data_IF_238351255249
#
_entry.id   IF_238351255249
#
_cell.length_a   1.000
_cell.length_b   1.000
_cell.length_c   1.000
_cell.angle_alpha   90.00
_cell.angle_beta   90.00
_cell.angle_gamma   90.00
#
_symmetry.space_group_name_H-M   'P 1'
#
loop_
_entity.id
_entity.type
_entity.pdbx_description
1 polymer ?
#
# COMPACT_ATOMS: atom_id res chain seq x y z
N UNK A 1 24.41 -14.46 -15.20
CA UNK A 1 24.63 -13.94 -13.77
C UNK A 1 23.81 -12.72 -13.71
N UNK A 2 22.60 -11.60 -12.61
CA UNK A 2 22.59 -11.51 -12.21
C UNK A 2 23.17 -9.95 -13.30
N UNK A 3 24.73 -9.34 -12.45
CA UNK A 3 25.17 -8.21 -13.02
C UNK A 3 25.40 -7.73 -14.07
N UNK A 4 25.15 -9.05 -15.32
CA UNK A 4 25.19 -9.05 -17.04
C UNK A 4 23.86 -8.90 -16.99
N UNK A 5 22.58 -9.22 -16.35
CA UNK A 5 21.52 -9.37 -16.66
C UNK A 5 21.00 -7.42 -16.16
N UNK A 6 21.73 -7.27 -15.23
CA UNK A 6 20.88 -5.22 -15.39
C UNK A 6 21.67 -4.75 -16.33
N UNK A 7 22.81 -5.22 -16.88
CA UNK A 7 22.70 -4.31 -18.30
C UNK A 7 21.90 -3.93 -19.06
N UNK A 8 21.05 -5.06 -19.34
CA UNK A 8 20.13 -4.58 -20.06
C UNK A 8 19.16 -3.66 -20.40
N UNK A 9 19.04 -2.70 -21.18
CA UNK A 9 18.14 -1.37 -21.20
C UNK A 9 16.05 -1.44 -20.56
N UNK A 10 15.77 -2.72 -20.34
CA UNK A 10 14.63 -2.90 -19.18
C UNK A 10 14.79 -3.35 -17.78
N UNK A 11 15.63 -3.78 -17.36
CA UNK A 11 16.19 -4.01 -16.44
C UNK A 11 16.39 -2.86 -15.57
N UNK A 12 17.77 -2.30 -16.90
CA UNK A 12 18.16 -0.63 -16.24
C UNK A 12 16.87 0.42 -16.15
N UNK A 13 15.80 0.54 -16.88
CA UNK A 13 14.66 1.48 -17.20
C UNK A 13 13.79 1.02 -15.89
N UNK A 14 13.97 -0.17 -15.14
CA UNK A 14 12.74 -0.62 -13.87
C UNK A 14 13.57 0.40 -12.53
N UNK A 15 15.31 -0.01 -12.55
CA UNK A 15 15.63 0.49 -11.48
C UNK A 15 15.69 2.30 -11.41
N UNK A 16 15.94 2.99 -12.59
CA UNK A 16 15.92 4.35 -12.98
C UNK A 16 14.51 5.18 -12.46
N UNK A 17 13.41 4.12 -12.91
CA UNK A 17 11.91 4.08 -12.75
C UNK A 17 11.91 4.35 -11.07
N UNK A 18 12.26 3.37 -9.98
CA UNK A 18 12.34 2.90 -9.25
C UNK A 18 12.85 4.36 -8.53
N UNK A 19 14.36 5.19 -8.99
CA UNK A 19 14.75 5.63 -8.16
C UNK A 19 13.79 6.78 -8.44
N UNK A 20 13.62 7.58 -9.60
CA UNK A 20 12.79 8.90 -9.88
C UNK A 20 11.57 8.53 -9.04
N UNK A 21 10.66 7.54 -9.13
CA UNK A 21 9.37 7.67 -8.12
C UNK A 21 9.89 7.41 -6.57
N UNK A 22 10.65 7.55 -6.15
CA UNK A 22 11.55 7.16 -4.98
C UNK A 22 11.41 9.05 -4.19
N UNK A 23 12.48 9.66 -5.50
CA UNK A 23 12.77 11.28 -5.48
C UNK A 23 11.50 11.92 -4.85
N UNK A 24 10.51 11.66 -6.34
CA UNK A 24 9.22 12.45 -6.23
C UNK A 24 8.81 12.04 -5.12
N UNK A 25 8.52 11.09 -4.38
CA UNK A 25 8.15 11.02 -3.15
C UNK A 25 8.56 11.65 -2.06
N UNK A 26 9.61 12.02 -2.27
CA UNK A 26 10.54 13.04 -1.02
C UNK A 26 10.02 14.56 -1.20
N UNK A 27 10.27 14.62 -2.47
CA UNK A 27 10.42 16.42 -2.66
C UNK A 27 8.71 16.30 -2.60
N UNK A 28 7.80 15.78 -2.92
CA UNK A 28 6.09 15.78 -2.63
C UNK A 28 6.25 16.18 -0.92
N UNK A 29 6.68 15.20 -0.02
CA UNK A 29 6.65 15.23 1.14
C UNK A 29 7.38 16.35 1.65
N UNK A 30 8.02 16.68 1.19
CA UNK A 30 8.94 17.65 1.90
C UNK A 30 8.39 18.97 1.40
N UNK A 31 7.94 18.87 0.78
CA UNK A 31 6.90 20.40 0.17
C UNK A 31 5.87 20.46 1.00
N UNK A 32 5.03 19.11 1.54
CA UNK A 32 4.16 19.29 2.62
C UNK A 32 4.60 19.04 3.97
N UNK A 33 5.51 19.38 4.28
CA UNK A 33 6.58 19.58 5.49
C UNK A 33 6.57 18.36 6.63
N UNK A 34 6.37 17.45 5.62
CA UNK A 34 6.79 15.49 6.46
C UNK A 34 8.77 15.54 6.55
N UNK A 35 8.80 15.00 7.93
CA UNK A 35 10.09 14.50 7.88
C UNK A 35 10.30 13.42 7.55
N UNK A 36 11.53 13.09 6.86
CA UNK A 36 11.74 11.86 6.71
C UNK A 36 13.12 11.62 7.63
N UNK A 37 12.29 10.43 8.75
CA UNK A 37 12.93 9.84 9.90
C UNK A 37 13.30 8.50 9.51
N UNK A 38 14.61 7.78 9.46
CA UNK A 38 15.05 6.87 9.76
C UNK A 38 14.93 6.01 10.77
N UNK A 39 14.50 4.97 11.33
CA UNK A 39 14.35 4.18 12.20
C UNK A 39 14.96 2.67 12.40
N UNK A 40 15.49 2.52 13.43
CA UNK A 40 15.46 1.19 13.58
C UNK A 40 15.36 0.19 13.04
N UNK A 41 16.70 -0.96 12.25
CA UNK A 41 15.86 -2.20 11.66
C UNK A 41 16.49 -3.76 12.64
N UNK A 42 16.94 -3.13 13.94
CA UNK A 42 17.02 -4.38 14.72
C UNK A 42 16.33 -3.49 16.16
N UNK A 43 15.15 -4.12 16.12
CA UNK A 43 14.31 -4.32 16.91
C UNK A 43 13.93 -5.10 17.56
N UNK A 44 12.89 -4.38 18.75
CA UNK A 44 12.41 -6.11 19.56
C UNK A 44 10.71 -6.41 18.62
N UNK A 45 10.78 -7.51 18.68
CA UNK A 45 9.61 -8.38 18.33
C UNK A 45 8.39 -8.10 18.70
N UNK A 46 7.53 -7.53 17.68
CA UNK A 46 6.17 -7.03 17.95
C UNK A 46 5.08 -7.93 16.97
N UNK A 47 3.82 -8.35 17.96
CA UNK A 47 3.14 -8.81 17.49
C UNK A 47 2.22 -7.66 16.38
N UNK A 48 2.42 -7.70 14.89
CA UNK A 48 1.66 -7.02 13.68
C UNK A 48 1.24 -7.99 12.80
N UNK A 49 1.47 -9.15 13.09
CA UNK A 49 -0.13 -10.30 12.50
C UNK A 49 0.61 -10.70 11.29
N UNK A 50 2.13 -10.79 10.89
CA UNK A 50 2.67 -11.56 10.35
C UNK A 50 3.67 -12.47 11.06
N UNK A 51 4.60 -13.44 10.86
CA UNK A 51 6.04 -13.75 11.72
C UNK A 51 7.01 -12.56 11.58
N UNK A 52 7.84 -12.48 12.56
CA UNK A 52 9.44 -11.92 12.58
C UNK A 52 10.13 -12.47 11.94
N UNK A 53 11.37 -11.87 10.71
CA UNK A 53 12.33 -12.53 11.26
C UNK A 53 13.14 -12.36 12.12
N UNK A 54 14.04 -13.41 13.08
CA UNK A 54 14.83 -13.35 14.20
C UNK A 54 16.38 -13.08 13.68
N UNK A 55 16.89 -12.07 14.39
CA UNK A 55 18.37 -12.28 14.00
C UNK A 55 18.74 -12.25 15.63
N UNK A 56 20.11 -13.66 15.65
CA UNK A 56 20.62 -13.74 16.43
C UNK A 56 21.19 -12.92 17.52
N UNK A 57 21.31 -12.25 18.56
CA UNK A 57 22.14 -11.55 19.62
C UNK A 57 23.77 -11.87 19.81
N UNK A 58 24.90 -12.03 19.59
CA UNK A 58 25.84 -12.50 19.90
C UNK A 58 26.46 -12.10 20.93
N UNK A 59 25.72 -10.68 21.01
CA UNK A 59 26.46 -9.94 22.67
C UNK A 59 25.67 -10.59 23.92
N UNK A 60 24.52 -11.05 23.67
CA UNK A 60 23.54 -11.46 24.76
C UNK A 60 23.03 -12.47 24.23
N UNK A 61 23.70 -14.05 24.65
CA UNK A 61 23.39 -15.43 24.46
C UNK A 61 21.59 -15.63 24.77
N UNK A 62 20.88 -16.50 24.10
CA UNK A 62 19.98 -16.61 24.00
C UNK A 62 18.75 -15.54 23.67
N UNK A 63 18.84 -14.74 23.60
CA UNK A 63 18.53 -13.33 22.97
C UNK A 63 18.35 -13.10 21.62
N UNK A 64 17.37 -12.69 21.08
CA UNK A 64 17.41 -12.11 19.45
C UNK A 64 16.31 -10.55 19.42
N UNK A 65 17.25 -10.16 18.00
CA UNK A 65 16.34 -8.97 17.59
C UNK A 65 15.86 -9.33 16.88
N UNK A 66 14.38 -8.72 16.26
CA UNK A 66 13.66 -9.03 14.79
C UNK A 66 13.31 -8.07 14.03
N UNK A 67 13.53 -8.21 12.71
CA UNK A 67 13.45 -7.37 11.35
C UNK A 67 11.87 -6.87 11.55
N UNK A 68 11.99 -5.60 11.26
CA UNK A 68 10.91 -4.50 11.53
C UNK A 68 9.80 -5.15 10.35
N UNK A 69 8.61 -5.33 10.72
CA UNK A 69 7.39 -5.66 9.41
C UNK A 69 6.97 -4.72 9.02
N UNK A 70 7.06 -3.02 9.87
CA UNK A 70 6.92 -1.78 9.79
C UNK A 70 7.30 -1.14 10.98
N UNK A 71 7.92 0.18 10.89
CA UNK A 71 8.16 1.02 11.81
C UNK A 71 7.22 1.50 13.00
N UNK A 72 5.88 0.74 13.04
CA UNK A 72 5.03 1.09 13.69
C UNK A 72 5.19 1.55 14.80
N UNK A 73 5.70 0.80 15.55
CA UNK A 73 6.10 1.61 17.46
C UNK A 73 7.03 2.81 17.10
N UNK A 74 7.58 3.33 16.47
CA UNK A 74 8.77 3.82 16.46
C UNK A 74 8.21 5.95 15.50
N UNK A 75 6.99 4.99 14.63
CA UNK A 75 6.37 6.46 13.92
C UNK A 75 5.23 7.31 14.99
N UNK A 76 4.41 6.17 15.96
CA UNK A 76 4.04 6.47 16.76
C UNK A 76 4.95 7.09 18.10
N UNK A 77 5.75 6.63 18.56
CA UNK A 77 6.82 7.51 19.50
C UNK A 77 6.95 8.95 18.75
N UNK A 78 7.00 8.73 17.62
CA UNK A 78 7.24 10.47 17.00
C UNK A 78 6.48 11.46 16.76
N UNK A 79 5.12 10.88 16.81
CA UNK A 79 3.76 11.14 16.84
C UNK A 79 3.73 12.02 18.28
N UNK A 80 4.09 11.19 18.92
CA UNK A 80 4.05 11.63 20.49
C UNK A 80 5.15 12.69 20.71
N UNK A 81 6.30 12.56 20.25
CA UNK A 81 7.13 13.49 20.21
C UNK A 81 7.26 14.74 19.98
N UNK A 82 6.29 15.17 19.17
CA UNK A 82 5.84 16.42 18.62
C UNK A 82 6.63 16.18 17.22
N UNK A 83 6.70 15.43 16.38
CA UNK A 83 6.85 15.30 14.79
C UNK A 83 5.64 14.91 13.88
N UNK A 84 4.69 16.37 14.20
CA UNK A 84 3.46 16.22 13.74
C UNK A 84 3.14 15.33 12.27
N UNK A 85 4.33 15.27 11.67
CA UNK A 85 4.34 14.56 9.99
C UNK A 85 5.75 13.84 9.53
N UNK A 86 5.08 12.93 9.69
CA UNK A 86 6.31 11.91 9.29
C UNK A 86 6.36 11.04 7.83
N UNK A 87 7.27 10.62 7.63
CA UNK A 87 7.67 9.79 6.65
C UNK A 87 8.82 8.75 6.66
N UNK A 88 8.82 7.93 6.06
CA UNK A 88 10.07 6.98 5.98
C UNK A 88 9.97 6.14 4.92
N UNK A 89 11.16 6.25 3.64
CA UNK A 89 10.77 4.82 2.62
C UNK A 89 11.36 4.12 3.30
N UNK A 90 10.56 2.60 4.15
CA UNK A 90 11.52 2.12 4.92
C UNK A 90 11.46 0.48 4.14
N UNK A 91 12.46 0.01 4.44
CA UNK A 91 12.84 -1.35 4.09
C UNK A 91 11.78 -2.28 5.47
N UNK A 92 10.88 -3.35 5.05
CA UNK A 92 10.29 -3.90 5.96
C UNK A 92 9.88 -5.39 5.36
N UNK A 93 9.99 -6.04 6.60
CA UNK A 93 10.32 -7.76 6.45
C UNK A 93 8.87 -8.40 7.06
N UNK A 94 8.42 -9.43 6.65
CA UNK A 94 7.43 -10.29 7.14
C UNK A 94 7.65 -11.80 6.32
N UNK A 95 8.01 -12.74 7.64
CA UNK A 95 7.98 -14.13 7.03
C UNK A 95 6.27 -14.76 6.84
N UNK A 96 5.82 -14.91 5.88
CA UNK A 96 4.65 -15.21 5.31
C UNK A 96 4.68 -15.80 4.06
N UNK A 97 3.89 -16.62 3.55
CA UNK A 97 3.41 -17.31 2.33
C UNK A 97 3.65 -16.07 1.20
N UNK A 98 4.52 -16.91 -0.16
CA UNK A 98 4.23 -15.90 -0.93
C UNK A 98 3.44 -15.51 -1.90
N UNK A 99 2.21 -14.75 -2.39
CA UNK A 99 1.55 -15.15 -2.95
C UNK A 99 1.25 -13.69 -3.99
N UNK A 100 0.86 -14.28 -5.29
CA UNK A 100 1.19 -12.62 -6.20
C UNK A 100 2.26 -12.11 -6.21
N UNK A 101 1.85 -10.58 -5.74
CA UNK A 101 3.82 -9.97 -5.86
C UNK A 101 4.13 -9.86 -4.31
N UNK A 102 3.68 -10.83 -3.18
CA UNK A 102 4.09 -10.59 -1.85
C UNK A 102 5.48 -11.11 -1.82
N UNK A 103 6.22 -10.11 -0.95
CA UNK A 103 7.88 -10.19 -1.38
C UNK A 103 8.00 -10.43 0.36
N UNK A 104 9.01 -11.69 0.61
CA UNK A 104 9.11 -11.20 2.18
C UNK A 104 10.26 -10.02 3.00
N UNK A 105 10.89 -9.64 1.99
CA UNK A 105 11.58 -8.23 1.89
C UNK A 105 11.03 -7.43 0.82
N UNK A 106 10.04 -6.43 1.59
CA UNK A 106 9.96 -5.18 0.52
C UNK A 106 9.89 -3.66 1.12
N UNK A 107 9.56 -2.54 0.28
CA UNK A 107 9.65 -1.54 0.60
C UNK A 107 8.86 -0.53 0.64
N UNK A 108 8.09 -0.15 1.74
CA UNK A 108 6.89 0.63 1.52
C UNK A 108 7.23 2.11 2.43
N UNK A 109 6.58 3.35 1.41
CA UNK A 109 6.27 4.61 1.94
C UNK A 109 5.55 4.64 3.00
N UNK A 110 6.30 4.70 4.50
CA UNK A 110 5.39 4.44 5.34
C UNK A 110 5.56 6.13 6.15
N UNK A 111 3.73 6.64 6.40
CA UNK A 111 3.60 7.56 6.90
C UNK A 111 2.87 7.99 8.21
N UNK A 112 3.28 8.57 9.28
CA UNK A 112 2.13 9.10 9.98
C UNK A 112 1.78 10.37 10.06
N UNK A 113 0.85 11.20 10.38
CA UNK A 113 0.10 12.69 10.87
C UNK A 113 -1.02 12.41 11.81
N UNK A 114 -0.50 13.73 12.69
CA UNK A 114 -1.05 14.20 13.59
C UNK A 114 -2.37 15.06 12.86
N UNK A 115 -3.31 15.43 14.31
CA UNK A 115 -4.41 16.26 13.92
C UNK A 115 -5.07 16.55 12.63
N UNK A 116 -4.91 15.32 11.69
CA UNK A 116 -5.57 14.97 10.57
C UNK A 116 -7.29 14.83 10.15
N UNK A 117 -8.18 14.74 9.83
CA UNK A 117 -9.06 14.78 9.01
C UNK A 117 -9.09 13.51 8.40
N UNK A 118 -10.11 12.73 7.81
CA UNK A 118 -10.01 11.55 6.43
C UNK A 118 -9.91 12.11 5.53
N UNK A 119 -10.87 13.42 4.99
CA UNK A 119 -10.25 14.05 3.56
C UNK A 119 -9.20 14.68 3.58
N UNK A 120 -8.43 14.93 4.58
CA UNK A 120 -7.28 15.93 4.60
C UNK A 120 -5.83 15.18 3.71
N UNK A 121 -6.16 13.77 4.63
CA UNK A 121 -5.38 12.37 4.41
C UNK A 121 -5.33 11.97 3.07
N UNK A 122 -6.75 12.01 2.94
CA UNK A 122 -7.05 11.83 0.61
C UNK A 122 -6.93 12.49 -0.08
N UNK A 123 -6.95 13.89 0.38
CA UNK A 123 -6.27 15.02 -0.57
C UNK A 123 -5.15 14.96 -0.41
N UNK A 124 -4.49 14.59 0.60
CA UNK A 124 -2.75 14.43 0.63
C UNK A 124 -1.79 13.72 -0.44
N UNK A 125 -2.93 12.22 0.11
CA UNK A 125 -2.17 10.87 -0.88
C UNK A 125 -2.85 11.04 -2.48
N UNK A 126 -3.79 11.77 -2.59
CA UNK A 126 -4.27 12.24 -4.04
C UNK A 126 -3.23 12.61 -4.89
N UNK A 127 -2.69 13.89 -4.75
CA UNK A 127 -2.03 15.11 -4.67
C UNK A 127 -0.60 14.25 -4.74
N UNK A 128 0.10 13.52 -3.84
CA UNK A 128 0.91 12.42 -3.93
C UNK A 128 1.46 11.38 -5.48
N UNK A 129 0.18 10.89 -5.66
CA UNK A 129 -0.24 9.74 -6.49
C UNK A 129 -0.17 10.61 -7.72
N UNK A 130 -0.82 11.69 -8.30
CA UNK A 130 -0.82 12.50 -8.64
C UNK A 130 0.73 13.14 -9.56
N UNK A 131 1.26 13.76 -8.56
CA UNK A 131 2.80 14.01 -8.63
C UNK A 131 3.78 13.04 -8.84
N UNK A 132 3.12 11.89 -8.50
CA UNK A 132 4.10 9.96 -8.99
C UNK A 132 3.92 10.27 -10.59
N UNK A 133 2.91 9.90 -10.82
CA UNK A 133 2.41 9.58 -12.53
C UNK A 133 3.05 10.49 -13.11
N UNK A 134 2.42 11.89 -13.06
CA UNK A 134 3.13 13.25 -14.03
C UNK A 134 4.33 13.43 -14.11
N UNK A 135 5.20 12.95 -12.91
CA UNK A 135 6.83 13.70 -12.83
C UNK A 135 7.48 12.10 -13.14
N UNK A 136 6.81 10.69 -13.26
CA UNK A 136 7.38 9.69 -13.67
C UNK A 136 7.32 9.09 -14.88
N UNK A 137 5.91 8.99 -14.91
CA UNK A 137 5.42 8.70 -16.52
C UNK A 137 5.14 9.65 -17.18
N UNK A 138 4.92 10.95 -17.05
CA UNK A 138 4.16 12.50 -18.22
C UNK A 138 2.80 12.34 -18.10
N UNK A 139 1.71 11.26 -17.02
CA UNK A 139 0.78 11.03 -17.00
C UNK A 139 -0.15 12.22 -15.85
N UNK A 140 -1.21 12.87 -16.02
CA UNK A 140 -1.94 13.80 -15.47
C UNK A 140 -3.24 12.90 -15.49
N UNK A 141 -3.06 12.46 -14.10
CA UNK A 141 -4.41 11.77 -14.18
C UNK A 141 -5.33 12.78 -13.05
N UNK A 142 -6.89 12.56 -13.12
CA UNK A 142 -7.50 13.27 -12.40
C UNK A 142 -7.57 13.06 -10.91
N UNK A 143 -7.83 14.14 -10.45
CA UNK A 143 -8.11 13.98 -9.05
C UNK A 143 -9.49 15.27 -8.45
N UNK A 144 -10.02 14.71 -7.26
CA UNK A 144 -9.85 13.69 -6.78
C UNK A 144 -10.34 12.53 -7.51
N UNK A 145 -10.06 11.47 -6.30
CA UNK A 145 -10.54 10.06 -7.05
C UNK A 145 -11.51 10.13 -6.87
N UNK A 146 -12.55 8.83 -7.55
CA UNK A 146 -13.80 8.64 -7.67
C UNK A 146 -14.10 7.73 -5.92
N UNK A 147 -14.71 8.54 -5.61
CA UNK A 147 -15.62 7.92 -3.95
C UNK A 147 -16.34 6.91 -4.07
N UNK A 148 -16.30 5.47 -4.05
CA UNK A 148 -17.04 4.66 -3.88
C UNK A 148 -17.86 4.13 -2.40
N UNK A 149 -18.54 3.99 -2.09
CA UNK A 149 -19.06 3.13 -0.54
C UNK A 149 -18.96 1.39 -0.30
N UNK A 150 -18.65 1.00 -0.04
CA UNK A 150 -19.12 -0.41 -0.16
C UNK A 150 -19.88 -1.07 -0.55
N UNK A 151 -20.85 -0.93 -0.10
CA UNK A 151 -22.27 -1.38 -1.00
C UNK A 151 -22.02 -1.10 -2.36
N UNK A 152 -21.39 0.44 -3.06
CA UNK A 152 -21.73 0.61 -4.35
C UNK A 152 -20.87 -0.29 -5.22
N UNK A 153 -19.30 -0.77 -4.45
CA UNK A 153 -18.57 -1.03 -4.81
C UNK A 153 -19.21 -2.69 -4.89
N UNK A 154 -19.53 -3.21 -4.07
CA UNK A 154 -20.05 -4.95 -4.25
C UNK A 154 -21.61 -4.97 -5.13
N UNK A 155 -22.34 -4.11 -4.68
CA UNK A 155 -23.31 -3.89 -5.96
C UNK A 155 -23.05 -4.07 -7.67
N UNK A 156 -21.85 -2.96 -7.95
CA UNK A 156 -21.59 -2.71 -8.95
C UNK A 156 -20.48 -3.90 -10.13
N UNK A 157 -19.71 -3.97 -9.01
CA UNK A 157 -18.43 -4.84 -8.93
C UNK A 157 -18.18 -6.47 -8.62
N UNK A 158 -18.87 -6.35 -7.54
CA UNK A 158 -18.90 -7.79 -6.75
C UNK A 158 -17.16 -7.38 -5.95
N UNK A 159 -16.78 -6.71 -5.59
CA UNK A 159 -15.39 -6.66 -5.24
C UNK A 159 -15.44 -5.16 -4.27
N UNK A 160 -14.85 -5.11 -3.11
CA UNK A 160 -14.09 -3.85 -2.66
C UNK A 160 -13.00 -3.18 -3.21
N UNK A 161 -12.76 -3.27 -4.61
CA UNK A 161 -11.20 -3.42 -5.13
C UNK A 161 -11.46 -3.14 -6.72
N UNK A 162 -12.82 -2.67 -7.11
CA UNK A 162 -12.65 -2.57 -8.65
C UNK A 162 -12.08 -1.92 -9.13
N UNK A 163 -12.03 -2.37 -10.69
CA UNK A 163 -10.87 -1.71 -11.56
C UNK A 163 -12.28 -1.22 -12.86
N UNK A 164 -11.69 0.36 -12.37
CA UNK A 164 -13.23 1.20 -13.16
C UNK A 164 -12.95 1.78 -14.46
N UNK A 165 -11.47 0.82 -15.02
CA UNK A 165 -10.85 0.69 -16.63
C UNK A 165 -11.54 -0.01 -17.50
N UNK A 166 -12.78 -0.63 -16.64
CA UNK A 166 -13.33 -1.64 -16.96
C UNK A 166 -14.45 -1.25 -17.14
N UNK A 167 -16.15 -0.83 -18.12
CA UNK A 167 -17.35 -0.54 -17.94
C UNK A 167 -18.16 -1.75 -17.78
N UNK A 168 -17.54 -2.64 -17.34
CA UNK A 168 -18.31 -4.20 -17.01
C UNK A 168 -18.78 -4.21 -15.25
N UNK A 169 -20.00 -3.63 -15.10
CA UNK A 169 -20.92 -3.60 -13.74
C UNK A 169 -21.62 -4.92 -14.14
N UNK A 170 -21.82 -5.15 -12.64
CA UNK A 170 -22.89 -6.19 -12.75
C UNK A 170 -24.34 -5.42 -12.77
N UNK A 171 -25.06 -5.87 -13.31
CA UNK A 171 -27.11 -5.41 -13.27
C UNK A 171 -27.41 -6.63 -12.08
N UNK A 172 -28.74 -6.63 -11.76
CA UNK A 172 -29.35 -7.00 -11.08
C UNK A 172 -30.46 -7.50 -12.05
N UNK A 173 -30.28 -8.89 -12.43
CA UNK A 173 -31.62 -9.59 -13.32
C UNK A 173 -32.88 -10.35 -12.66
N UNK A 174 -33.10 -9.68 -11.13
CA UNK A 174 -33.91 -10.47 -10.87
C UNK A 174 -35.47 -10.70 -11.10
N UNK A 175 -35.79 -9.22 -11.86
CA UNK A 175 -36.97 -9.18 -12.51
C UNK A 175 -37.27 -10.10 -13.70
N UNK A 176 -36.18 -10.05 -14.73
CA UNK A 176 -36.14 -10.58 -15.86
C UNK A 176 -36.19 -12.05 -16.06
N UNK A 177 -35.88 -12.42 -14.68
CA UNK A 177 -35.74 -14.29 -14.33
C UNK A 177 -37.43 -14.70 -13.59
N UNK A 178 -37.75 -13.33 -13.22
CA UNK A 178 -39.43 -14.05 -12.51
C UNK A 178 -39.93 -15.06 -12.89
N UNK A 179 -40.50 -16.13 -12.29
CA UNK A 179 -41.61 -17.22 -12.94
C UNK A 179 -40.77 -17.64 -13.81
N UNK A 180 -39.11 -17.89 -14.41
CA UNK A 180 -38.38 -18.92 -14.92
C UNK A 180 -39.02 -20.28 -14.56
N UNK A 181 -38.28 -21.40 -15.38
CA UNK A 181 -38.78 -23.20 -15.04
C UNK A 181 -37.24 -22.64 -14.06
N UNK A 182 -36.28 -22.55 -14.29
CA UNK A 182 -34.72 -22.90 -14.12
C UNK A 182 -34.71 -22.50 -12.22
N UNK A 183 -34.54 -23.61 -11.50
CA UNK A 183 -34.58 -23.70 -9.91
C UNK A 183 -33.80 -22.86 -9.40
N UNK A 184 -32.38 -22.75 -9.76
CA UNK A 184 -31.69 -21.88 -9.33
C UNK A 184 -31.73 -20.75 -9.12
N UNK A 185 -32.20 -19.83 -9.85
CA UNK A 185 -33.19 -18.38 -9.79
C UNK A 185 -33.93 -18.31 -9.18
N UNK A 186 -34.91 -19.56 -9.23
CA UNK A 186 -36.12 -18.91 -8.18
C UNK A 186 -35.78 -19.37 -6.62
N UNK A 187 -34.64 -20.50 -6.40
CA UNK A 187 -33.87 -20.17 -4.74
C UNK A 187 -33.41 -19.16 -4.69
N UNK A 188 -32.52 -18.35 -5.19
CA UNK A 188 -32.02 -17.02 -4.96
C UNK A 188 -33.06 -16.07 -4.72
N UNK A 189 -34.08 -16.10 -5.46
CA UNK A 189 -35.12 -14.67 -5.46
C UNK A 189 -35.72 -14.73 -4.52
N UNK A 190 -36.16 -16.49 -4.01
CA UNK A 190 -36.58 -16.39 -2.77
C UNK A 190 -36.34 -16.21 -1.26
N UNK A 191 -35.11 -16.08 -1.14
CA UNK A 191 -33.86 -16.42 -0.45
C UNK A 191 -33.78 -14.69 -0.22
#
# INVERSE_FOLDING_TARGET
>A
YRYLDLRRPEMQRNLILRHKVAKLMRDYLDDNHFLEIETPMLCKSTPEGARDYLVPSRVNPGKFYALPQSPQIFKQLLMVAGMERYFQIARCFRDEDLRADRQPEFTQLDMEMSFMEVDEILELMEGLIHHIFKGALGKDIQIPFQRLTWDDAMDRFGSDKPDLRFGMELKNVSEAVQGCTFQVFNNVIAN
#
